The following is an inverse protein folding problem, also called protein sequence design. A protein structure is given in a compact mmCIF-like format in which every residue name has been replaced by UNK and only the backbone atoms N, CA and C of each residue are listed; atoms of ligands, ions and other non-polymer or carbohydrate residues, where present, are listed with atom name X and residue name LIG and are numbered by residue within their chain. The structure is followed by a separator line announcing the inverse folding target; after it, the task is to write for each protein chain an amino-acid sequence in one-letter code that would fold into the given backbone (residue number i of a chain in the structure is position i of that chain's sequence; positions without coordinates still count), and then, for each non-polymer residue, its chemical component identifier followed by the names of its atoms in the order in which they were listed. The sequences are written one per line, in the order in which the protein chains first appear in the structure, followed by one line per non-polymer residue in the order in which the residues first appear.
data_IF_787532402431
#
_entry.id   IF_787532402431
#
_cell.length_a   1.000
_cell.length_b   1.000
_cell.length_c   1.000
_cell.angle_alpha   90.00
_cell.angle_beta   90.00
_cell.angle_gamma   90.00
#
_symmetry.space_group_name_H-M   'P 1'
#
loop_
_entity.id
_entity.type
_entity.pdbx_description
1 polymer ?
#
# COMPACT_ATOMS: atom_id res chain seq x y z
N UNK A 1 -18.30 18.32 -8.50
CA UNK A 1 -19.16 17.42 -9.23
C UNK A 1 -19.44 15.77 -8.84
N UNK A 2 -19.94 15.21 -9.00
CA UNK A 2 -20.60 13.65 -8.17
C UNK A 2 -19.29 12.88 -9.39
N UNK A 3 -18.41 11.92 -8.43
CA UNK A 3 -17.34 11.24 -9.48
C UNK A 3 -18.33 10.05 -10.31
N UNK A 4 -18.26 10.09 -11.56
CA UNK A 4 -18.46 9.01 -12.61
C UNK A 4 -17.62 8.16 -13.53
N UNK A 5 -18.19 7.00 -13.90
CA UNK A 5 -17.17 6.40 -14.36
C UNK A 5 -17.41 6.64 -15.88
N UNK A 6 -16.13 6.92 -16.20
CA UNK A 6 -16.22 7.54 -17.85
C UNK A 6 -16.71 6.19 -18.79
N UNK A 7 -17.05 6.43 -19.95
CA UNK A 7 -17.70 6.41 -21.16
C UNK A 7 -16.56 5.26 -21.58
N UNK A 8 -17.28 4.05 -21.89
CA UNK A 8 -16.13 2.63 -21.95
C UNK A 8 -15.02 2.98 -23.10
N UNK A 9 -15.56 3.88 -24.35
CA UNK A 9 -14.64 3.85 -25.60
C UNK A 9 -13.36 5.46 -25.27
N UNK A 10 -13.92 6.26 -24.02
CA UNK A 10 -12.78 6.72 -23.61
C UNK A 10 -11.90 6.35 -22.53
N UNK A 11 -12.39 5.17 -22.30
CA UNK A 11 -11.50 4.07 -21.17
C UNK A 11 -10.50 3.44 -21.82
N UNK A 12 -10.57 2.78 -23.29
CA UNK A 12 -10.71 2.02 -24.22
C UNK A 12 -9.35 2.78 -24.58
N UNK A 13 -9.58 4.34 -25.18
CA UNK A 13 -8.42 5.03 -25.63
C UNK A 13 -7.62 5.33 -24.74
N UNK A 14 -7.81 5.39 -23.68
CA UNK A 14 -6.90 6.14 -22.74
C UNK A 14 -5.75 5.50 -22.42
N UNK A 15 -6.14 3.80 -22.13
CA UNK A 15 -5.34 2.56 -22.45
C UNK A 15 -4.92 2.01 -23.26
N UNK A 16 -5.04 2.70 -24.49
CA UNK A 16 -4.71 1.80 -26.14
C UNK A 16 -3.40 2.59 -26.25
N UNK A 17 -3.24 4.04 -25.47
CA UNK A 17 -2.40 5.02 -25.83
C UNK A 17 -0.99 5.15 -24.81
N UNK A 18 -1.79 4.97 -23.50
CA UNK A 18 -0.55 5.04 -22.65
C UNK A 18 -0.09 4.58 -21.80
N UNK A 19 -1.20 3.21 -21.50
CA UNK A 19 -0.73 2.32 -20.69
C UNK A 19 0.22 0.87 -20.94
N UNK A 20 0.65 1.04 -22.49
CA UNK A 20 0.80 -0.09 -22.19
C UNK A 20 2.22 -0.79 -21.80
N UNK A 21 2.05 -2.19 -21.83
CA UNK A 21 3.46 -2.81 -20.81
C UNK A 21 4.75 -3.02 -21.04
N UNK A 22 4.72 -1.73 -22.52
CA UNK A 22 6.50 -1.59 -22.86
C UNK A 22 7.03 -0.30 -22.18
N UNK A 23 7.39 -0.53 -21.02
CA UNK A 23 8.14 0.83 -20.16
C UNK A 23 9.07 1.25 -20.84
N UNK A 24 9.46 1.53 -22.24
CA UNK A 24 9.73 2.08 -23.46
C UNK A 24 9.87 4.00 -23.34
N UNK A 25 8.98 4.12 -22.76
CA UNK A 25 8.61 5.60 -22.51
C UNK A 25 9.35 5.93 -21.99
N UNK A 26 9.82 5.65 -20.59
CA UNK A 26 10.60 6.08 -19.52
C UNK A 26 12.07 5.11 -19.68
N UNK A 27 13.28 5.72 -19.46
CA UNK A 27 14.60 5.21 -19.58
C UNK A 27 15.03 5.91 -18.78
N UNK A 28 16.15 5.02 -17.17
CA UNK A 28 16.63 5.42 -15.94
C UNK A 28 18.08 5.34 -16.46
N UNK A 29 18.75 6.18 -16.84
CA UNK A 29 20.09 6.16 -16.86
C UNK A 29 20.98 5.70 -15.70
N UNK A 30 22.70 4.90 -15.84
CA UNK A 30 23.16 4.57 -14.68
C UNK A 30 23.26 5.35 -13.37
N UNK A 31 23.46 7.34 -13.53
CA UNK A 31 23.26 7.79 -12.70
C UNK A 31 21.98 8.06 -12.10
N UNK A 32 21.04 7.27 -12.12
CA UNK A 32 19.43 7.71 -11.74
C UNK A 32 18.95 8.65 -12.64
N UNK A 33 19.60 9.25 -13.76
CA UNK A 33 18.46 10.40 -14.20
C UNK A 33 17.83 9.68 -14.98
N UNK A 34 16.30 10.15 -14.84
CA UNK A 34 15.09 9.88 -15.80
C UNK A 34 14.57 10.34 -16.74
N UNK A 35 15.26 9.69 -17.96
CA UNK A 35 14.86 10.28 -19.46
C UNK A 35 13.34 10.22 -19.95
N UNK A 36 12.15 10.64 -19.61
CA UNK A 36 11.07 10.60 -20.53
C UNK A 36 11.30 10.26 -22.34
N UNK A 37 11.06 9.45 -22.88
CA UNK A 37 11.66 9.13 -24.22
C UNK A 37 10.03 9.63 -25.36
N UNK A 38 9.15 9.97 -24.47
CA UNK A 38 7.96 10.41 -25.47
C UNK A 38 7.40 11.65 -24.62
N UNK A 39 7.05 13.25 -25.04
CA UNK A 39 6.62 14.62 -24.53
C UNK A 39 5.58 14.37 -23.90
N UNK A 40 4.79 13.35 -24.06
CA UNK A 40 3.39 13.36 -22.92
C UNK A 40 3.15 12.32 -21.95
N UNK A 41 4.37 11.41 -21.63
CA UNK A 41 4.70 10.71 -20.82
C UNK A 41 4.36 11.32 -19.13
N UNK A 42 4.03 10.90 -18.72
CA UNK A 42 3.34 11.28 -16.94
C UNK A 42 3.55 10.32 -15.84
N UNK A 43 4.62 10.43 -15.03
CA UNK A 43 4.70 9.57 -14.29
C UNK A 43 3.82 9.76 -12.88
N UNK A 44 3.51 9.17 -12.80
CA UNK A 44 2.68 8.91 -11.14
C UNK A 44 3.14 8.32 -10.12
N UNK A 45 3.50 8.75 -8.69
CA UNK A 45 4.13 8.66 -7.71
C UNK A 45 3.50 8.06 -6.72
N UNK A 46 2.02 7.89 -7.19
CA UNK A 46 0.96 7.91 -6.10
C UNK A 46 1.52 6.24 -4.94
N UNK A 47 2.58 5.20 -5.85
CA UNK A 47 2.09 4.19 -5.17
C UNK A 47 3.63 4.07 -4.41
N UNK A 48 4.31 4.92 -4.69
CA UNK A 48 5.91 4.97 -3.80
C UNK A 48 6.36 6.37 -3.32
N UNK A 49 5.04 7.57 -3.53
CA UNK A 49 5.96 8.67 -2.69
C UNK A 49 5.67 9.00 -1.61
N UNK A 50 4.81 8.20 -0.67
CA UNK A 50 4.70 8.35 0.89
C UNK A 50 5.76 7.09 1.39
N UNK A 51 6.20 6.25 1.07
CA UNK A 51 7.44 5.76 1.39
C UNK A 51 8.54 6.23 0.78
N UNK A 52 8.69 6.92 -0.01
CA UNK A 52 10.14 7.62 -0.38
C UNK A 52 10.14 8.78 1.11
N UNK A 53 8.70 9.55 1.28
CA UNK A 53 8.92 10.50 2.29
C UNK A 53 9.03 9.82 3.41
N UNK A 54 8.45 8.72 4.10
CA UNK A 54 8.95 8.04 5.37
C UNK A 54 10.84 7.53 5.55
N UNK A 55 10.92 7.35 4.24
CA UNK A 55 12.44 6.87 4.30
C UNK A 55 13.75 8.10 4.10
N UNK A 56 12.91 8.94 3.70
CA UNK A 56 13.62 10.13 4.02
C UNK A 56 13.83 11.20 5.60
N UNK A 57 12.35 11.23 5.84
CA UNK A 57 12.20 11.25 6.99
C UNK A 57 13.09 10.67 8.08
N UNK A 58 13.32 9.33 7.98
CA UNK A 58 14.16 8.45 9.11
C UNK A 58 15.38 8.71 9.32
N UNK A 59 15.86 8.66 7.59
CA UNK A 59 17.40 9.71 7.57
C UNK A 59 17.59 10.94 8.11
N UNK A 60 17.07 11.48 7.94
CA UNK A 60 16.73 13.36 9.03
C UNK A 60 16.84 12.91 9.84
N UNK A 61 15.95 12.14 10.74
CA UNK A 61 15.90 11.98 12.32
C UNK A 61 17.14 11.36 12.65
N UNK A 62 17.35 10.31 12.58
CA UNK A 62 18.88 9.86 12.61
C UNK A 62 20.26 10.65 12.62
N UNK A 63 19.56 11.69 11.86
CA UNK A 63 21.40 12.73 11.90
C UNK A 63 21.25 14.00 13.68
N UNK A 64 20.05 13.13 14.18
CA UNK A 64 19.82 14.60 15.54
C UNK A 64 20.08 13.16 16.72
N UNK A 65 21.13 13.45 17.46
CA UNK A 65 21.52 12.14 18.13
C UNK A 65 20.44 12.33 19.58
N UNK A 66 19.28 13.46 19.39
CA UNK A 66 18.67 13.95 20.21
C UNK A 66 17.13 12.94 20.68
N UNK A 67 16.89 12.50 19.34
CA UNK A 67 15.85 11.91 19.02
C UNK A 67 16.20 10.28 19.36
N UNK A 68 15.69 9.82 20.60
CA UNK A 68 15.64 8.75 20.75
C UNK A 68 15.35 7.51 20.30
N UNK A 69 13.56 8.15 19.77
CA UNK A 69 12.55 7.59 19.58
C UNK A 69 11.63 8.20 18.67
N UNK A 70 11.45 7.82 17.34
CA UNK A 70 10.32 8.20 16.42
C UNK A 70 9.14 7.51 15.77
N UNK A 71 7.79 8.08 15.44
CA UNK A 71 6.98 7.32 14.13
C UNK A 71 6.88 8.27 13.40
N UNK A 72 6.43 8.09 11.98
CA UNK A 72 6.46 9.26 10.83
C UNK A 72 5.06 8.15 9.71
N UNK A 73 4.20 9.18 10.43
CA UNK A 73 3.29 8.10 9.57
C UNK A 73 2.87 9.55 8.31
N UNK A 74 2.59 9.01 7.10
CA UNK A 74 2.15 9.45 5.89
C UNK A 74 1.36 8.91 5.17
N UNK A 75 -0.06 9.04 6.00
CA UNK A 75 -1.53 8.63 5.47
C UNK A 75 -1.18 7.24 5.81
N UNK A 76 -1.34 6.34 4.92
CA UNK A 76 -1.33 4.45 5.00
C UNK A 76 0.31 4.25 5.27
N UNK A 77 1.29 5.03 5.31
CA UNK A 77 2.53 4.32 4.96
C UNK A 77 3.20 4.95 6.32
N UNK A 78 3.73 3.87 7.25
CA UNK A 78 4.19 4.46 8.35
C UNK A 78 6.09 4.22 8.79
N UNK A 79 6.66 4.53 9.47
CA UNK A 79 8.00 4.08 10.08
C UNK A 79 8.18 4.37 11.42
N UNK A 80 9.15 3.85 11.98
CA UNK A 80 9.26 3.68 13.47
C UNK A 80 10.73 3.60 13.58
N UNK A 81 11.62 4.65 14.19
CA UNK A 81 12.72 4.23 14.95
C UNK A 81 12.86 4.90 16.07
N UNK A 82 13.72 3.85 16.65
CA UNK A 82 14.75 3.95 18.13
C UNK A 82 13.70 3.43 19.05
N UNK A 83 13.33 3.83 20.17
CA UNK A 83 12.56 3.08 21.34
C UNK A 83 11.50 4.54 22.13
N UNK A 84 10.69 3.33 22.56
CA UNK A 84 9.56 4.44 23.00
C UNK A 84 9.98 5.11 24.31
N UNK A 85 9.42 5.89 24.74
CA UNK A 85 10.22 6.65 26.22
C UNK A 85 9.77 6.11 27.44
N UNK A 86 8.68 4.79 27.46
CA UNK A 86 8.30 4.11 28.00
C UNK A 86 9.03 2.92 27.93
N UNK A 87 10.11 2.73 27.08
CA UNK A 87 10.64 1.52 27.02
C UNK A 87 9.78 0.37 26.63
N UNK A 88 8.65 0.40 25.71
CA UNK A 88 7.32 -0.18 25.28
C UNK A 88 7.70 -0.13 23.67
N UNK A 89 7.56 -1.47 23.33
CA UNK A 89 7.13 -2.05 21.57
C UNK A 89 5.88 -0.83 21.07
N UNK A 90 6.89 -0.50 20.05
CA UNK A 90 6.08 0.10 18.63
C UNK A 90 4.98 -0.78 18.45
N UNK A 91 3.51 -0.33 18.43
CA UNK A 91 2.49 -0.98 18.53
C UNK A 91 1.61 -0.11 17.13
N UNK A 92 1.29 -0.72 15.93
CA UNK A 92 0.96 0.08 14.79
C UNK A 92 -0.52 -0.37 14.12
N UNK A 93 -1.62 0.64 14.56
CA UNK A 93 -3.12 -0.48 14.57
C UNK A 93 -3.06 -0.38 12.73
N UNK A 94 -3.72 -1.23 12.36
CA UNK A 94 -4.22 -1.77 11.06
C UNK A 94 -5.49 -1.31 10.90
N UNK A 95 -6.19 -0.34 10.27
CA UNK A 95 -7.28 -0.14 9.79
C UNK A 95 -8.44 -1.08 9.77
N UNK A 96 -9.50 -1.40 10.79
CA UNK A 96 -10.42 -1.76 9.85
C UNK A 96 -11.13 -1.51 8.37
N UNK A 97 -11.19 -2.55 7.52
CA UNK A 97 -11.49 -2.36 6.17
C UNK A 97 -12.76 -1.76 6.04
N UNK A 98 -13.72 -2.69 6.76
CA UNK A 98 -15.37 -2.82 6.91
C UNK A 98 -15.75 -1.99 7.82
N UNK A 99 -14.77 -1.28 8.83
CA UNK A 99 -14.92 -0.20 9.54
C UNK A 99 -15.56 0.96 9.65
N UNK A 100 -15.57 2.39 10.24
CA UNK A 100 -15.24 3.15 10.30
C UNK A 100 -14.35 3.83 10.05
N UNK A 101 -14.13 5.33 9.80
CA UNK A 101 -12.30 5.32 9.64
C UNK A 101 -12.01 5.74 10.58
N UNK A 102 -10.60 5.52 11.13
CA UNK A 102 -10.18 5.25 12.23
C UNK A 102 -10.91 4.50 12.94
N UNK A 103 -11.31 3.29 12.96
CA UNK A 103 -11.88 2.21 13.42
C UNK A 103 -10.80 0.98 13.12
N UNK A 104 -9.99 0.51 14.23
CA UNK A 104 -8.84 -0.70 13.95
C UNK A 104 -9.30 -2.41 14.38
N UNK A 105 -9.00 -3.05 13.12
CA UNK A 105 -8.62 -4.23 12.95
C UNK A 105 -8.15 -4.64 14.00
N UNK A 106 -6.78 -4.48 14.49
CA UNK A 106 -5.88 -5.13 15.49
C UNK A 106 -4.93 -4.23 15.04
N UNK A 107 -3.54 -4.92 15.90
CA UNK A 107 -2.27 -4.44 16.57
C UNK A 107 -0.99 -5.15 15.37
N UNK A 108 -0.44 -4.51 15.02
CA UNK A 108 1.18 -5.06 14.76
C UNK A 108 2.12 -4.74 15.99
N UNK A 109 3.09 -5.33 16.39
CA UNK A 109 3.89 -5.13 17.16
C UNK A 109 5.28 -5.15 16.43
N UNK A 110 6.12 -4.23 16.27
CA UNK A 110 6.68 -3.76 15.24
C UNK A 110 8.01 -3.09 15.95
N UNK A 111 9.48 -3.87 15.70
CA UNK A 111 10.77 -3.16 16.08
C UNK A 111 11.23 -1.71 15.52
N UNK A 112 12.20 -1.03 15.73
CA UNK A 112 13.01 0.06 15.08
C UNK A 112 13.38 -0.74 14.18
N UNK A 113 13.08 0.60 13.07
CA UNK A 113 13.63 0.50 11.66
C UNK A 113 12.43 -0.35 10.59
N UNK A 114 11.20 -0.39 10.90
CA UNK A 114 10.58 -1.39 10.68
C UNK A 114 9.15 0.15 10.26
N UNK A 115 9.42 -0.10 8.57
CA UNK A 115 8.38 0.31 7.32
C UNK A 115 6.51 -0.30 7.47
N UNK A 116 5.99 0.15 7.50
CA UNK A 116 4.81 -0.16 6.87
C UNK A 116 3.81 0.11 5.98
N UNK A 117 3.21 0.01 4.88
CA UNK A 117 2.41 0.51 4.63
C UNK A 117 0.91 0.04 4.10
N UNK A 118 0.15 0.27 3.82
CA UNK A 118 -1.55 0.11 3.47
C UNK A 118 -2.43 0.46 2.46
N UNK A 119 -2.58 -0.86 1.32
CA UNK A 119 -3.76 -0.75 0.35
C UNK A 119 -4.60 -0.70 0.90
N UNK A 120 -5.92 -0.36 0.35
CA UNK A 120 -7.35 -0.85 0.35
C UNK A 120 -8.28 -0.21 -0.93
N UNK A 121 -9.39 -0.85 -0.31
CA UNK A 121 -10.38 -0.57 -1.58
C UNK A 121 -11.32 0.41 -0.80
N UNK A 122 -10.81 0.74 0.76
CA UNK A 122 -12.28 1.83 1.21
C UNK A 122 -11.53 2.81 0.75
N UNK A 123 -10.38 3.25 0.56
CA UNK A 123 -9.70 4.44 0.28
C UNK A 123 -10.19 4.81 -1.23
N UNK A 124 -10.66 6.63 -1.16
CA UNK A 124 -10.56 6.84 -2.64
C UNK A 124 -11.67 6.04 -3.38
N UNK A 125 -12.90 5.79 -2.51
CA UNK A 125 -13.58 5.09 -3.48
C UNK A 125 -15.17 5.95 -3.77
N UNK A 126 -15.91 5.17 -4.99
CA UNK A 126 -16.89 5.75 -4.96
C UNK A 126 -17.89 4.42 -5.46
N UNK A 127 -19.54 5.07 -5.35
CA UNK A 127 -20.12 4.05 -5.56
C UNK A 127 -20.96 4.65 -6.89
N UNK A 128 -20.92 4.47 -8.19
CA UNK A 128 -21.87 4.65 -9.28
C UNK A 128 -23.31 4.43 -9.27
N UNK A 129 -24.34 5.48 -8.70
CA UNK A 129 -25.49 5.77 -8.81
C UNK A 129 -26.04 4.71 -9.84
N UNK A 130 -25.73 4.48 -10.96
CA UNK A 130 -26.79 3.98 -12.02
C UNK A 130 -26.60 2.23 -11.75
N UNK A 131 -25.62 1.46 -11.49
CA UNK A 131 -24.96 0.54 -11.85
C UNK A 131 -25.03 -0.51 -10.11
N UNK A 132 -24.55 0.82 -9.32
CA UNK A 132 -24.68 0.38 -7.70
C UNK A 132 -23.47 -0.24 -7.54
N UNK A 133 -22.35 0.09 -8.68
CA UNK A 133 -20.82 -0.58 -8.55
C UNK A 133 -20.31 0.28 -7.62
N UNK A 134 -19.37 -0.06 -6.99
CA UNK A 134 -18.39 0.42 -5.99
C UNK A 134 -16.75 0.42 -7.26
N UNK A 135 -16.51 1.59 -7.27
CA UNK A 135 -14.97 1.62 -7.49
C UNK A 135 -14.18 2.75 -6.55
N UNK A 136 -12.42 2.23 -6.82
CA UNK A 136 -11.72 2.39 -6.25
C UNK A 136 -10.42 2.72 -6.92
N UNK A 137 -9.38 3.77 -6.57
CA UNK A 137 -8.64 4.10 -7.20
C UNK A 137 -6.86 3.62 -7.63
N UNK A 138 -6.84 2.16 -7.42
CA UNK A 138 -6.38 1.25 -7.95
C UNK A 138 -6.67 0.54 -9.02
N UNK A 139 -6.21 0.62 -10.19
CA UNK A 139 -6.54 0.56 -11.64
C UNK A 139 -5.94 -0.30 -12.31
N UNK A 140 -6.33 -1.82 -12.80
CA UNK A 140 -6.57 -2.62 -13.58
C UNK A 140 -5.38 -1.89 -14.98
N UNK A 141 -4.21 -1.86 -15.09
CA UNK A 141 -3.63 -1.13 -16.51
C UNK A 141 -4.42 -1.94 -17.98
N UNK A 142 -4.69 -3.35 -17.60
CA UNK A 142 -5.67 -3.95 -18.83
C UNK A 142 -6.52 -2.98 -19.33
N UNK A 143 -7.49 -3.00 -18.19
CA UNK A 143 -8.83 -2.61 -18.41
C UNK A 143 -9.11 -1.23 -17.75
N UNK A 144 -8.44 -0.66 -17.40
CA UNK A 144 -8.55 0.87 -16.46
C UNK A 144 -10.02 0.68 -15.76
N UNK A 145 -10.12 -0.15 -15.18
CA UNK A 145 -11.08 0.00 -14.15
C UNK A 145 -10.39 -0.57 -12.60
N UNK A 146 -10.82 -0.75 -11.76
CA UNK A 146 -10.66 -0.77 -10.91
C UNK A 146 -10.24 -2.33 -10.61
N UNK A 147 -9.31 -2.86 -9.66
CA UNK A 147 -8.38 -3.93 -9.89
C UNK A 147 -9.75 -5.06 -9.30
N UNK A 148 -9.67 -6.44 -9.99
CA UNK A 148 -10.04 -7.28 -9.38
C UNK A 148 -9.73 -7.93 -8.52
N UNK A 149 -9.83 -8.20 -7.34
CA UNK A 149 -9.47 -9.04 -5.82
C UNK A 149 -10.13 -8.98 -5.16
N UNK A 150 -9.41 -10.43 -4.66
CA UNK A 150 -10.40 -10.79 -3.26
C UNK A 150 -9.99 -10.21 -2.27
N UNK A 151 -9.18 -9.30 -1.79
CA UNK A 151 -9.04 -8.39 -0.61
C UNK A 151 -9.76 -7.14 -0.51
N UNK A 152 -9.81 -6.82 0.80
CA UNK A 152 -10.03 -5.72 1.23
C UNK A 152 -8.93 -4.58 1.60
N UNK A 153 -8.37 -4.60 2.03
CA UNK A 153 -6.85 -4.39 2.28
C UNK A 153 -5.55 -5.58 2.32
N UNK A 154 -4.42 -4.91 2.16
CA UNK A 154 -3.02 -5.39 2.15
C UNK A 154 -2.03 -4.24 2.85
N UNK A 155 -1.38 -5.23 3.88
CA UNK A 155 -0.68 -4.21 4.66
C UNK A 155 1.00 -4.92 4.87
N UNK A 156 1.75 -4.25 4.23
CA UNK A 156 2.78 -4.46 3.99
C UNK A 156 3.77 -4.55 5.69
N UNK A 157 4.96 -5.05 5.38
CA UNK A 157 5.78 -4.75 6.59
C UNK A 157 6.88 -5.10 6.63
N UNK A 158 8.30 -4.05 6.19
CA UNK A 158 9.42 -4.40 5.93
C UNK A 158 10.87 -3.35 6.59
N UNK A 159 11.69 -3.60 5.88
CA UNK A 159 12.33 -1.99 6.53
C UNK A 159 12.99 -1.12 5.69
N UNK A 160 11.96 -1.08 4.34
CA UNK A 160 12.28 0.02 3.48
C UNK A 160 10.66 0.51 3.03
N UNK A 161 10.47 1.99 3.43
CA UNK A 161 9.34 2.59 2.64
C UNK A 161 9.15 2.06 1.78
N UNK A 162 9.77 2.88 0.73
CA UNK A 162 9.62 2.83 -1.05
C UNK A 162 9.00 1.09 -1.09
N UNK A 163 9.34 0.30 -1.06
CA UNK A 163 9.25 -1.07 -0.96
C UNK A 163 7.93 -1.41 -0.13
N UNK A 164 7.76 -1.36 1.04
CA UNK A 164 6.47 -1.03 1.70
C UNK A 164 5.38 -0.46 1.03
N UNK A 165 5.54 0.74 0.60
CA UNK A 165 4.93 1.67 -0.12
C UNK A 165 4.08 0.39 -1.75
N UNK A 166 4.98 0.56 -2.04
CA UNK A 166 5.01 -0.08 -4.02
C UNK A 166 4.57 -1.74 -3.41
N UNK A 167 4.76 -2.26 -2.41
CA UNK A 167 4.30 -3.42 -2.55
C UNK A 167 3.03 -3.56 -1.63
N UNK A 168 2.48 -2.84 -1.17
CA UNK A 168 1.27 -2.48 -0.62
C UNK A 168 0.33 -2.40 -1.76
N UNK A 169 0.78 -1.46 -2.81
CA UNK A 169 -0.11 -1.72 -4.33
C UNK A 169 -0.16 -2.86 -5.09
N UNK A 170 1.07 -3.11 -5.10
CA UNK A 170 1.18 -4.68 -5.97
C UNK A 170 0.57 -5.93 -5.43
N UNK A 171 0.57 -5.92 -3.99
CA UNK A 171 0.11 -7.27 -3.28
C UNK A 171 -1.10 -7.32 -2.85
N UNK A 172 -1.89 -6.05 -3.00
CA UNK A 172 -3.39 -5.40 -3.23
C UNK A 172 -3.71 -6.08 -4.67
N UNK A 173 -3.21 -5.87 -5.60
CA UNK A 173 -3.40 -6.41 -6.70
C UNK A 173 -3.77 -7.50 -7.36
N UNK A 174 -2.49 -8.54 -6.94
CA UNK A 174 -2.63 -9.60 -7.06
C UNK A 174 -2.94 -10.50 -6.33
N UNK A 175 -3.63 -10.06 -4.77
CA UNK A 175 -4.07 -11.15 -3.95
C UNK A 175 -2.93 -11.69 -3.12
N UNK A 176 -4.06 -12.69 -2.29
CA UNK A 176 -2.92 -13.44 -0.87
C UNK A 176 -2.12 -14.13 -1.87
N UNK A 177 -2.76 -15.41 -2.66
CA UNK A 177 -1.69 -16.26 -2.97
C UNK A 177 -0.27 -16.13 -4.40
N UNK A 178 -0.97 -15.06 -5.14
CA UNK A 178 0.42 -14.56 -6.40
C UNK A 178 1.24 -13.64 -5.47
N UNK A 179 0.59 -12.89 -4.44
CA UNK A 179 1.93 -11.98 -3.63
C UNK A 179 3.12 -12.62 -3.11
N UNK A 180 2.84 -13.75 -2.37
CA UNK A 180 3.84 -14.82 -1.85
C UNK A 180 5.72 -15.02 -2.55
N UNK A 181 5.52 -15.19 -3.64
CA UNK A 181 6.85 -14.83 -4.00
C UNK A 181 7.28 -13.34 -4.34
N UNK A 182 6.09 -12.33 -4.22
CA UNK A 182 7.17 -10.98 -4.09
C UNK A 182 7.27 -10.72 -2.69
N UNK A 183 6.62 -11.03 -1.68
CA UNK A 183 7.08 -11.18 -0.67
C UNK A 183 8.76 -11.50 0.14
N UNK A 184 8.38 -13.00 -0.70
CA UNK A 184 9.82 -13.74 -0.56
C UNK A 184 10.83 -12.73 -1.15
N UNK A 185 10.48 -12.60 -2.52
CA UNK A 185 11.82 -11.84 -3.05
C UNK A 185 12.12 -10.75 -2.67
N UNK A 186 11.61 -9.94 -1.56
CA UNK A 186 11.89 -8.56 -0.97
C UNK A 186 11.49 -8.61 0.51
N UNK A 187 11.81 -9.71 1.36
CA UNK A 187 11.65 -10.07 2.44
C UNK A 187 11.09 -9.45 3.69
N UNK A 188 9.77 -8.98 2.81
CA UNK A 188 8.56 -8.56 3.22
C UNK A 188 7.50 -9.28 3.70
N UNK A 189 7.30 -9.03 5.26
CA UNK A 189 5.50 -9.74 5.80
C UNK A 189 4.60 -8.38 5.46
N UNK A 190 3.41 -9.85 5.36
CA UNK A 190 2.46 -8.97 5.44
C UNK A 190 1.20 -9.62 6.26
N UNK A 191 0.10 -8.39 6.18
CA UNK A 191 -1.41 -8.68 6.80
C UNK A 191 -2.24 -8.43 5.82
N UNK A 192 -3.09 -9.77 5.27
CA UNK A 192 -3.91 -9.28 4.28
C UNK A 192 -5.12 -9.35 5.05
N UNK A 193 -6.81 -8.59 4.39
CA UNK A 193 -7.78 -9.00 5.31
C UNK A 193 -8.43 -9.23 3.87
N UNK A 194 -9.36 -9.70 3.16
CA UNK A 194 -10.30 -10.62 2.62
C UNK A 194 -11.69 -10.03 2.89
N UNK A 195 -12.47 -10.24 1.54
CA UNK A 195 -13.79 -9.82 1.52
C UNK A 195 -14.49 -11.00 2.45
N UNK A 196 -14.06 -11.80 2.96
CA UNK A 196 -15.26 -12.76 3.78
C UNK A 196 -14.84 -12.65 4.94
N UNK A 197 -13.93 -11.60 5.72
CA UNK A 197 -13.24 -11.30 6.81
C UNK A 197 -12.40 -12.18 7.53
N UNK A 198 -11.50 -12.66 6.49
CA UNK A 198 -10.35 -13.69 6.94
C UNK A 198 -9.07 -12.58 7.20
N UNK A 199 -8.09 -12.98 8.11
CA UNK A 199 -7.08 -12.24 8.16
C UNK A 199 -6.16 -13.37 8.05
N UNK A 200 -5.21 -13.34 7.02
CA UNK A 200 -3.71 -13.67 6.52
C UNK A 200 -2.45 -13.16 7.24
N UNK A 201 -1.89 -13.78 7.83
CA UNK A 201 -1.04 -13.03 8.83
C UNK A 201 0.36 -13.67 8.43
N UNK A 202 1.27 -13.58 7.57
CA UNK A 202 2.54 -13.98 7.94
C UNK A 202 3.30 -14.39 9.13
N UNK A 203 4.33 -15.19 8.66
CA UNK A 203 5.27 -15.81 9.81
C UNK A 203 6.08 -14.96 10.50
N UNK A 204 5.87 -14.85 11.53
CA UNK A 204 6.89 -13.96 12.57
C UNK A 204 6.16 -12.71 12.56
N UNK A 205 5.30 -12.25 12.29
CA UNK A 205 4.20 -10.80 12.54
C UNK A 205 3.11 -10.99 13.80
N UNK A 206 4.16 -10.32 14.89
CA UNK A 206 3.00 -9.93 15.99
C UNK A 206 1.86 -9.52 16.25
N UNK A 207 1.01 -10.24 15.70
CA UNK A 207 -0.31 -9.41 15.00
C UNK A 207 -1.40 -9.89 16.36
N UNK A 208 -1.85 -8.54 16.84
CA UNK A 208 -3.23 -9.00 17.81
C UNK A 208 -4.62 -8.33 17.11
N UNK A 209 -5.54 -9.33 16.88
CA UNK A 209 -6.73 -8.99 16.40
C UNK A 209 -7.68 -8.36 17.50
N UNK A 210 -8.33 -7.07 17.41
CA UNK A 210 -9.51 -6.39 18.12
C UNK A 210 -10.64 -6.14 17.61
N UNK A 211 -10.76 -6.34 16.34
CA UNK A 211 -12.00 -6.56 15.71
C UNK A 211 -12.71 -7.30 16.02
N UNK A 212 -14.02 -7.75 15.84
CA UNK A 212 -15.16 -8.82 15.97
C UNK A 212 -15.59 -9.19 14.61
N UNK A 213 -16.11 -10.52 14.83
CA UNK A 213 -16.03 -11.24 13.36
C UNK A 213 -15.25 -11.58 12.36
N UNK A 214 -13.79 -11.10 12.70
CA UNK A 214 -12.81 -11.54 11.53
C UNK A 214 -11.98 -13.42 12.16
N UNK A 215 -11.72 -13.96 11.30
CA UNK A 215 -11.20 -14.73 11.44
C UNK A 215 -9.41 -14.67 11.16
N UNK A 216 -8.69 -15.16 11.93
CA UNK A 216 -7.10 -15.08 11.23
C UNK A 216 -6.76 -16.24 11.22
N UNK A 217 -6.02 -16.12 9.97
CA UNK A 217 -5.00 -17.30 9.00
C UNK A 217 -3.48 -17.14 9.08
N UNK A 218 -3.01 -18.19 8.89
CA UNK A 218 -1.46 -18.08 8.69
C UNK A 218 -1.26 -18.16 7.32
N UNK A 219 -0.16 -17.25 6.75
CA UNK A 219 -0.30 -17.01 4.96
C UNK A 219 0.45 -17.93 4.48
#
# INVERSE_FOLDING_TARGET
SDPKVPDANKIKKAISGDLSENSQHVTVKDNGEILACDKNTKIDLGAYGKGIGTDEAIKMIKKDKEITGAMVALGGSIVVYGEKSDGSDWNVGIQDPNGKDGEVLGGIKVKSGTSISTSGDYEKTFTDKKTGKRYFHILDSKTGYSVKTDIRSCTIICDSGINADGLSTACFSLGVKKSQKLLKKYNAKAVFVDKNNKVYVSDGVEFTLTAKDYKVLNL
#
